data_IF_440750487382
#
_entry.id   IF_440750487382
#
_cell.length_a   1.000
_cell.length_b   1.000
_cell.length_c   1.000
_cell.angle_alpha   90.00
_cell.angle_beta   90.00
_cell.angle_gamma   90.00
#
_symmetry.space_group_name_H-M   'P 1'
#
loop_
_entity.id
_entity.type
_entity.pdbx_description
1 polymer ?
#
# COMPACT_ATOMS: atom_id res chain seq x y z
N UNK A 1 27.06 -28.51 29.81
CA UNK A 1 27.09 -27.02 29.19
C UNK A 1 27.04 -27.26 27.64
N UNK A 2 26.07 -27.46 27.32
CA UNK A 2 25.90 -27.63 25.35
C UNK A 2 27.11 -26.21 24.97
N UNK A 3 27.62 -26.44 24.31
CA UNK A 3 28.88 -25.49 23.68
C UNK A 3 28.33 -25.52 22.28
N UNK A 4 28.07 -23.96 22.38
CA UNK A 4 27.13 -23.13 21.02
C UNK A 4 28.27 -22.93 19.88
N UNK A 5 27.98 -23.68 18.55
CA UNK A 5 28.86 -23.83 17.27
C UNK A 5 28.98 -23.15 16.51
N UNK A 6 27.45 -22.49 16.38
CA UNK A 6 27.16 -21.38 15.30
C UNK A 6 26.03 -20.73 15.82
N UNK A 7 25.89 -19.45 15.63
CA UNK A 7 24.78 -18.40 15.89
C UNK A 7 23.96 -18.05 14.96
N UNK A 8 22.89 -17.68 14.58
CA UNK A 8 22.57 -17.22 13.47
C UNK A 8 21.22 -16.07 13.81
N UNK A 9 22.01 -15.17 14.17
CA UNK A 9 21.30 -13.84 14.36
C UNK A 9 20.03 -13.51 13.24
N UNK A 10 18.61 -13.26 13.84
CA UNK A 10 17.43 -13.09 13.72
C UNK A 10 17.44 -12.07 12.91
N UNK A 11 17.58 -11.68 11.64
CA UNK A 11 17.04 -10.15 11.16
C UNK A 11 16.20 -10.00 11.35
N UNK A 12 16.12 -8.54 11.46
CA UNK A 12 14.56 -7.90 11.65
C UNK A 12 13.67 -7.76 10.78
N UNK A 13 12.41 -9.01 11.08
CA UNK A 13 11.86 -9.34 9.40
C UNK A 13 11.09 -8.24 8.95
N UNK A 14 10.47 -7.46 9.74
CA UNK A 14 9.98 -5.95 9.78
C UNK A 14 11.08 -4.76 9.82
N UNK A 15 11.89 -4.01 8.58
CA UNK A 15 12.79 -3.09 8.79
C UNK A 15 11.83 -1.87 8.22
N UNK A 16 12.43 -0.85 8.13
CA UNK A 16 12.41 0.55 7.97
C UNK A 16 10.92 0.77 6.68
N UNK A 17 11.59 -0.08 5.22
CA UNK A 17 10.51 -0.17 4.38
C UNK A 17 9.05 -0.24 4.48
N UNK A 18 8.76 -1.66 5.63
CA UNK A 18 7.51 -2.14 5.63
C UNK A 18 6.64 -0.24 6.03
N UNK A 19 7.17 0.09 7.38
CA UNK A 19 6.97 1.26 8.16
C UNK A 19 6.81 2.11 7.00
N UNK A 20 7.99 2.22 5.83
CA UNK A 20 7.36 3.83 4.44
C UNK A 20 5.80 2.89 4.07
N UNK A 21 5.97 1.63 3.86
CA UNK A 21 4.88 1.25 2.83
C UNK A 21 3.37 1.44 3.82
N UNK A 22 3.45 0.94 4.89
CA UNK A 22 2.11 1.48 5.96
C UNK A 22 2.49 2.75 6.32
N UNK A 23 2.89 3.86 6.07
CA UNK A 23 3.23 4.93 6.25
C UNK A 23 2.49 5.83 4.78
N UNK A 24 3.10 5.75 3.44
CA UNK A 24 2.35 5.75 2.33
C UNK A 24 0.83 5.71 1.98
N UNK A 25 0.70 4.50 2.41
CA UNK A 25 -0.38 3.55 2.52
C UNK A 25 -1.76 4.49 3.43
N UNK A 26 -1.17 4.38 4.32
CA UNK A 26 -2.17 5.28 5.82
C UNK A 26 -2.23 6.40 4.99
N UNK A 27 -1.47 7.80 4.30
CA UNK A 27 -1.39 9.03 3.96
C UNK A 27 -2.67 8.95 2.96
N UNK A 28 -2.23 7.74 1.69
CA UNK A 28 -2.83 8.04 0.82
C UNK A 28 -4.44 7.57 0.95
N UNK A 29 -4.73 6.63 2.22
CA UNK A 29 -5.89 6.21 2.55
C UNK A 29 -7.12 7.48 3.07
N UNK A 30 -5.96 8.80 4.04
CA UNK A 30 -6.74 9.65 4.37
C UNK A 30 -6.74 11.15 3.13
N UNK A 31 -6.15 10.68 2.58
CA UNK A 31 -6.19 11.80 1.10
C UNK A 31 -7.49 11.81 0.56
N UNK A 32 -7.55 9.78 0.55
CA UNK A 32 -8.82 9.78 -0.52
C UNK A 32 -10.13 9.94 0.20
N UNK A 33 -10.00 9.81 1.87
CA UNK A 33 -11.19 10.15 2.62
C UNK A 33 -11.64 11.89 2.31
N UNK A 34 -10.36 12.84 2.73
CA UNK A 34 -10.97 13.91 2.12
C UNK A 34 -11.24 14.39 1.25
N UNK A 35 -11.10 13.70 -0.18
CA UNK A 35 -11.46 13.92 -0.99
C UNK A 35 -13.01 13.02 -1.18
N UNK A 36 -13.50 12.62 -0.76
CA UNK A 36 -14.57 11.58 -0.80
C UNK A 36 -15.49 12.36 0.21
N UNK A 37 -14.84 12.72 1.40
CA UNK A 37 -16.03 13.92 2.16
C UNK A 37 -16.49 14.88 1.45
N UNK A 38 -15.56 15.54 0.45
CA UNK A 38 -15.95 16.85 0.05
C UNK A 38 -16.69 16.44 -1.61
N UNK A 39 -16.87 15.39 -2.40
CA UNK A 39 -17.83 15.31 -3.89
C UNK A 39 -18.50 14.20 -3.18
N UNK A 40 -18.45 12.91 -2.31
CA UNK A 40 -19.35 11.92 -2.12
C UNK A 40 -20.33 12.59 -0.88
N UNK A 41 -19.92 13.10 0.10
CA UNK A 41 -20.64 13.58 1.03
C UNK A 41 -21.42 15.52 1.01
N UNK A 42 -20.56 15.86 -0.15
CA UNK A 42 -21.40 17.23 0.01
C UNK A 42 -21.04 18.49 0.77
N UNK A 43 -19.41 18.08 0.99
CA UNK A 43 -19.13 19.10 2.53
C UNK A 43 -18.44 19.98 1.50
N UNK A 44 -19.03 21.37 1.62
CA UNK A 44 -18.45 22.43 0.84
C UNK A 44 -17.13 22.55 1.00
N UNK A 45 -16.65 22.91 2.76
CA UNK A 45 -15.41 23.20 3.12
C UNK A 45 -14.16 22.61 2.47
N UNK A 46 -13.99 21.10 1.91
CA UNK A 46 -13.29 20.63 1.23
C UNK A 46 -13.35 20.58 0.16
N UNK A 47 -13.93 20.87 -0.93
CA UNK A 47 -14.11 21.10 -2.39
C UNK A 47 -12.60 21.90 -2.85
N UNK A 48 -12.32 22.52 -2.53
CA UNK A 48 -10.99 23.49 -3.09
C UNK A 48 -9.69 22.53 -2.96
N UNK A 49 -9.50 21.41 -1.47
CA UNK A 49 -8.59 20.40 -1.62
C UNK A 49 -9.09 19.05 -1.99
N UNK A 50 -10.01 19.26 -2.51
CA UNK A 50 -10.71 17.54 -2.51
C UNK A 50 -10.31 17.21 -4.14
N UNK A 51 -9.16 17.69 -5.38
CA UNK A 51 -8.87 17.66 -6.05
C UNK A 51 -7.36 17.44 -6.21
N UNK A 52 -6.47 18.20 -5.06
CA UNK A 52 -5.21 17.81 -5.23
C UNK A 52 -5.39 16.77 -4.12
N UNK A 53 -6.18 16.45 -3.17
CA UNK A 53 -6.11 15.46 -1.98
C UNK A 53 -6.05 13.91 -3.06
N UNK A 54 -7.06 13.51 -4.63
CA UNK A 54 -6.84 12.35 -5.03
C UNK A 54 -5.65 12.10 -6.28
N UNK A 55 -5.34 13.46 -6.48
CA UNK A 55 -3.69 13.24 -7.05
C UNK A 55 -2.80 12.72 -5.96
N UNK A 56 -2.72 13.48 -5.17
CA UNK A 56 -2.36 12.76 -3.92
C UNK A 56 -1.97 11.40 -3.20
N UNK A 57 -3.66 11.29 -3.14
CA UNK A 57 -3.21 9.68 -2.76
C UNK A 57 -3.39 8.65 -3.95
N UNK A 58 -3.60 9.10 -5.09
CA UNK A 58 -3.24 8.10 -6.07
C UNK A 58 -1.61 7.82 -6.68
N UNK A 59 -1.13 9.14 -6.46
CA UNK A 59 0.76 9.01 -6.48
C UNK A 59 1.21 8.54 -4.93
N UNK A 60 0.57 8.64 -4.16
CA UNK A 60 1.54 7.81 -2.76
C UNK A 60 1.24 6.08 -2.75
N UNK A 61 -0.19 6.35 -3.38
CA UNK A 61 -0.77 4.50 -3.27
C UNK A 61 0.19 3.89 -4.73
N UNK A 62 0.84 4.78 -5.59
CA UNK A 62 1.94 3.82 -6.89
C UNK A 62 3.40 3.87 -6.15
N UNK A 63 3.42 4.60 -5.22
CA UNK A 63 4.90 4.53 -4.69
C UNK A 63 5.03 3.22 -3.66
N UNK A 64 3.63 3.07 -2.81
CA UNK A 64 3.91 2.22 -2.08
C UNK A 64 4.22 1.21 -2.17
N UNK A 65 3.41 0.50 -3.13
CA UNK A 65 4.08 -1.09 -3.27
C UNK A 65 5.74 -1.37 -3.84
N UNK A 66 6.26 -0.01 -4.14
CA UNK A 66 7.92 0.00 -4.70
C UNK A 66 8.25 -0.37 -2.97
N UNK A 67 8.05 -0.01 -2.08
CA UNK A 67 8.65 -0.18 -1.20
C UNK A 67 8.66 -1.48 -0.61
N UNK A 68 7.41 -2.10 -0.68
CA UNK A 68 7.05 -3.62 -0.42
C UNK A 68 7.94 -4.62 -1.38
N UNK A 69 7.82 -4.44 -2.21
CA UNK A 69 8.82 -4.75 -3.33
C UNK A 69 10.09 -5.23 -3.30
N UNK A 70 10.74 -3.78 -3.06
CA UNK A 70 12.41 -3.45 -2.42
C UNK A 70 12.59 -4.43 -1.39
N UNK A 71 11.68 -4.71 -0.22
CA UNK A 71 12.44 -5.50 0.82
C UNK A 71 12.01 -7.23 0.83
N UNK A 72 11.23 -7.64 -0.54
CA UNK A 72 11.12 -8.94 -1.12
C UNK A 72 12.16 -8.76 -2.16
N UNK A 73 13.37 -9.56 -1.92
CA UNK A 73 14.67 -8.83 -2.87
C UNK A 73 14.48 -9.73 -4.13
N UNK A 74 13.21 -10.52 -4.67
CA UNK A 74 13.19 -10.54 -5.86
C UNK A 74 12.07 -10.37 -6.31
N UNK A 75 11.71 -8.88 -6.67
CA UNK A 75 10.19 -8.46 -6.58
C UNK A 75 9.48 -9.33 -7.54
N UNK A 76 10.05 -9.43 -9.34
CA UNK A 76 9.48 -9.55 -10.42
C UNK A 76 8.88 -11.34 -10.01
N UNK A 77 10.02 -11.97 -9.25
CA UNK A 77 9.29 -13.06 -9.17
C UNK A 77 8.21 -13.51 -7.77
N UNK A 78 8.11 -12.52 -7.54
CA UNK A 78 7.43 -12.12 -6.05
C UNK A 78 6.17 -12.26 -6.63
N UNK A 79 6.06 -11.19 -7.40
CA UNK A 79 4.61 -10.54 -8.36
C UNK A 79 3.68 -11.69 -9.09
N UNK A 80 4.85 -12.56 -9.84
CA UNK A 80 4.70 -13.77 -10.39
C UNK A 80 3.99 -14.84 -9.52
N UNK A 81 4.69 -15.35 -8.54
CA UNK A 81 4.67 -16.23 -7.87
C UNK A 81 3.04 -15.64 -6.71
N UNK A 82 3.28 -14.36 -6.63
CA UNK A 82 1.25 -13.88 -6.03
C UNK A 82 0.13 -14.28 -6.91
N UNK A 83 0.55 -13.65 -8.16
CA UNK A 83 -1.13 -14.39 -9.22
C UNK A 83 -0.99 -15.57 -9.14
N UNK A 84 0.00 -16.54 -9.30
CA UNK A 84 0.01 -17.84 -9.93
C UNK A 84 -0.10 -18.93 -8.58
N UNK A 85 0.34 -18.53 -7.92
CA UNK A 85 0.09 -19.02 -5.70
C UNK A 85 -0.16 -18.73 -5.23
N UNK A 86 -1.82 -18.32 -5.13
CA UNK A 86 -2.76 -17.60 -4.61
C UNK A 86 -2.94 -18.57 -2.90
N UNK A 87 -2.80 -17.88 -1.88
CA UNK A 87 -2.97 -18.71 -0.54
C UNK A 87 -4.20 -17.40 0.09
N UNK A 88 -5.54 -17.84 -0.17
CA UNK A 88 -6.76 -17.20 0.46
C UNK A 88 -6.79 -16.75 2.09
N UNK A 89 -6.07 -18.47 2.92
CA UNK A 89 -5.84 -18.10 4.17
C UNK A 89 -4.75 -16.62 4.57
N UNK A 90 -3.86 -16.18 3.69
CA UNK A 90 -2.53 -15.10 3.89
C UNK A 90 -3.27 -14.00 4.33
N UNK A 91 -3.20 -13.21 4.79
CA UNK A 91 -3.82 -11.60 5.27
C UNK A 91 -2.81 -10.58 4.06
N UNK A 92 -1.71 -11.44 3.57
CA UNK A 92 -0.69 -10.60 2.33
C UNK A 92 -1.40 -10.69 0.80
N UNK A 93 -2.14 -11.84 0.89
CA UNK A 93 -2.46 -12.04 -0.57
C UNK A 93 -4.22 -11.06 -0.92
N UNK A 94 -4.98 -10.77 0.46
CA UNK A 94 -5.65 -9.49 0.52
C UNK A 94 -4.97 -8.30 0.40
N UNK A 95 -4.29 -7.88 1.13
CA UNK A 95 -2.91 -7.01 1.13
C UNK A 95 -2.59 -6.58 -0.55
N UNK A 96 -2.17 -7.64 -1.07
CA UNK A 96 -1.59 -7.29 -2.57
C UNK A 96 -2.92 -6.89 -3.80
N UNK A 97 -4.30 -7.72 -3.66
CA UNK A 97 -5.00 -7.10 -4.29
C UNK A 97 -5.55 -5.68 -4.41
N UNK A 98 -5.84 -5.13 -2.92
CA UNK A 98 -6.04 -4.34 -2.90
C UNK A 98 -5.27 -3.06 -2.77
N UNK A 99 -3.84 -3.04 -3.03
CA UNK A 99 -3.02 -2.82 -3.63
C UNK A 99 -2.89 -2.75 -4.87
N UNK A 100 -3.46 -2.84 -5.88
CA UNK A 100 -3.67 -3.24 -7.24
C UNK A 100 -5.04 -2.61 -7.66
N UNK A 101 -5.98 -2.60 -6.86
CA UNK A 101 -7.70 -2.56 -6.86
C UNK A 101 -7.52 -0.98 -6.72
N UNK A 102 -7.29 -0.42 -5.44
CA UNK A 102 -7.29 0.52 -5.10
C UNK A 102 -6.78 1.66 -5.63
N UNK A 103 -5.44 1.55 -6.58
CA UNK A 103 -5.27 3.13 -6.90
C UNK A 103 -6.25 3.12 -8.42
N UNK A 104 -6.73 1.77 -9.17
CA UNK A 104 -7.49 1.97 -10.03
C UNK A 104 -9.11 2.11 -9.69
N UNK A 105 -9.30 2.07 -8.44
CA UNK A 105 -10.25 2.69 -8.12
C UNK A 105 -9.94 4.12 -7.71
N UNK A 106 -9.68 4.77 -7.32
CA UNK A 106 -8.95 6.29 -7.24
C UNK A 106 -9.03 7.07 -8.64
N UNK A 107 -8.77 6.31 -9.26
CA UNK A 107 -8.85 7.00 -11.00
C UNK A 107 -9.78 6.90 -11.54
N UNK A 108 -10.77 6.30 -11.13
CA UNK A 108 -11.87 5.83 -11.60
C UNK A 108 -12.77 6.87 -11.16
N UNK A 109 -13.06 7.18 -9.48
CA UNK A 109 -13.04 8.26 -8.76
C UNK A 109 -13.12 9.53 -9.28
N UNK A 110 -11.38 10.03 -9.57
CA UNK A 110 -11.19 10.90 -10.10
C UNK A 110 -11.47 11.14 -11.86
N UNK A 111 -12.15 10.22 -12.30
CA UNK A 111 -12.86 11.10 -13.80
C UNK A 111 -14.34 11.24 -13.14
N UNK A 112 -14.93 10.80 -12.79
CA UNK A 112 -16.03 11.04 -11.69
C UNK A 112 -16.59 12.50 -11.36
N UNK A 113 -15.61 12.85 -10.57
CA UNK A 113 -15.16 14.41 -9.46
C UNK A 113 -15.41 15.44 -10.54
#
# INVERSE_FOLDING_TARGET
MVKLVYDVPHQVTFGWLIACYFYLTGLSAGSFILSTLAYGFGVQRYKPIAKTAIVTATLLLIAAPIFLLLQVGWPVRSIWNHFTYLNFTSPMTYGGFLLVLYPLNCLIYALYM
#
